data_IF_522943672844
#
_entry.id   IF_522943672844
#
_cell.length_a   1.000
_cell.length_b   1.000
_cell.length_c   1.000
_cell.angle_alpha   90.00
_cell.angle_beta   90.00
_cell.angle_gamma   90.00
#
_symmetry.space_group_name_H-M   'P 1'
#
loop_
_entity.id
_entity.type
_entity.pdbx_description
1 polymer ?
#
# COMPACT_ATOMS: atom_id res chain seq x y z
N UNK A 1 26.12 -1.60 -4.76
CA UNK A 1 25.83 -0.64 -4.06
C UNK A 1 25.31 0.09 -3.29
N UNK A 2 23.85 -0.59 -3.38
CA UNK A 2 23.45 -0.61 -2.45
C UNK A 2 22.65 -1.45 -1.11
N UNK A 3 23.72 -2.46 -0.79
CA UNK A 3 23.85 -3.87 0.44
C UNK A 3 23.63 -3.36 1.63
N UNK A 4 24.37 -1.85 1.44
CA UNK A 4 24.48 -1.45 3.11
C UNK A 4 23.26 -1.18 3.35
N UNK A 5 21.88 -0.24 3.17
CA UNK A 5 21.19 0.06 3.31
C UNK A 5 19.96 -1.10 3.53
N UNK A 6 20.13 -2.56 3.53
CA UNK A 6 19.18 -3.07 3.18
C UNK A 6 19.23 -4.67 4.28
N UNK A 7 19.75 -4.59 5.62
CA UNK A 7 19.04 -5.04 6.39
C UNK A 7 17.79 -5.28 6.84
N UNK A 8 17.23 -3.73 6.80
CA UNK A 8 15.71 -3.33 7.65
C UNK A 8 14.72 -3.27 6.13
N UNK A 9 15.22 -3.54 4.81
CA UNK A 9 14.06 -3.31 3.82
C UNK A 9 13.37 -4.57 3.55
N UNK A 10 13.18 -5.48 4.54
CA UNK A 10 11.94 -6.47 3.96
C UNK A 10 11.04 -6.01 3.25
N UNK A 11 11.37 -6.20 1.57
CA UNK A 11 9.63 -6.30 0.44
C UNK A 11 8.94 -6.97 0.96
N UNK A 12 7.51 -6.72 0.97
CA UNK A 12 6.42 -7.81 0.83
C UNK A 12 6.38 -8.07 -0.17
N UNK A 13 6.05 -9.36 -0.14
CA UNK A 13 5.38 -10.57 -1.58
C UNK A 13 4.39 -11.12 -0.36
N UNK A 14 3.60 -10.93 -1.43
CA UNK A 14 1.71 -11.62 -0.79
C UNK A 14 2.02 -12.90 -1.54
N UNK A 15 2.28 -14.28 -0.83
CA UNK A 15 2.44 -16.03 -0.91
C UNK A 15 1.20 -16.21 -0.72
N UNK A 16 0.19 -16.25 -1.60
CA UNK A 16 -1.31 -17.34 -1.88
C UNK A 16 -0.67 -18.29 -1.58
N UNK A 17 -0.20 -18.55 -0.38
CA UNK A 17 -0.66 -20.50 0.46
C UNK A 17 -0.98 -20.16 1.62
N UNK A 18 -2.29 -20.57 1.74
CA UNK A 18 -2.63 -20.94 3.21
C UNK A 18 -2.34 -22.34 4.24
N UNK A 19 -1.81 -22.07 5.14
CA UNK A 19 -0.94 -22.56 5.88
C UNK A 19 -0.44 -22.12 7.74
N UNK A 20 -1.89 -22.28 8.13
CA UNK A 20 -1.29 -22.24 9.79
C UNK A 20 0.27 -21.69 10.50
N UNK A 21 -0.03 -20.16 10.36
CA UNK A 21 0.75 -19.57 11.43
C UNK A 21 1.15 -18.43 10.78
N UNK A 22 0.04 -17.45 11.68
CA UNK A 22 -0.12 -15.78 11.03
C UNK A 22 1.31 -14.96 11.32
N UNK A 23 2.38 -15.27 10.25
CA UNK A 23 3.96 -14.57 10.29
C UNK A 23 3.53 -14.04 8.94
N UNK A 24 3.72 -12.96 8.45
CA UNK A 24 4.14 -11.98 7.29
C UNK A 24 5.70 -13.07 6.73
N UNK A 25 5.68 -13.93 5.99
CA UNK A 25 7.10 -14.29 6.20
C UNK A 25 8.00 -13.51 4.91
N UNK A 26 8.67 -13.35 5.76
CA UNK A 26 10.24 -11.77 5.55
C UNK A 26 10.87 -12.44 4.50
N UNK A 27 10.78 -12.16 3.36
CA UNK A 27 12.01 -12.95 1.90
C UNK A 27 12.95 -12.01 2.34
N UNK A 28 14.29 -12.64 2.64
CA UNK A 28 15.40 -11.84 2.98
C UNK A 28 15.55 -11.46 1.43
N UNK A 29 16.49 -10.17 1.26
CA UNK A 29 17.10 -8.95 0.34
C UNK A 29 17.62 -10.62 -1.09
N UNK A 30 18.15 -11.25 0.31
CA UNK A 30 19.14 -11.91 -0.76
C UNK A 30 18.23 -12.91 -1.82
N UNK A 31 16.86 -13.54 -1.31
CA UNK A 31 16.19 -14.51 -1.90
C UNK A 31 15.23 -13.37 -3.20
N UNK A 32 15.33 -12.15 -2.79
CA UNK A 32 14.59 -11.02 -3.74
C UNK A 32 15.31 -10.90 -4.72
N UNK A 33 16.71 -10.75 -4.89
CA UNK A 33 17.57 -10.67 -5.55
C UNK A 33 17.69 -11.77 -6.55
N UNK A 34 17.57 -13.35 -5.52
CA UNK A 34 17.98 -13.91 -6.88
C UNK A 34 17.15 -14.08 -7.74
N UNK A 35 17.98 -14.51 -9.18
CA UNK A 35 17.20 -14.44 -10.68
C UNK A 35 16.15 -15.55 -10.51
N UNK A 36 14.87 -15.04 -11.65
CA UNK A 36 13.71 -15.88 -11.58
C UNK A 36 13.66 -16.75 -11.97
N UNK A 37 14.90 -17.47 -12.87
CA UNK A 37 15.23 -19.02 -13.17
C UNK A 37 15.09 -20.09 -11.72
N UNK A 38 15.24 -18.98 -10.39
CA UNK A 38 15.99 -20.11 -9.43
C UNK A 38 15.03 -19.44 -8.37
N UNK A 39 13.71 -19.27 -8.95
CA UNK A 39 12.66 -18.54 -7.74
C UNK A 39 12.94 -17.67 -6.50
N UNK A 40 13.67 -16.80 -7.56
CA UNK A 40 13.71 -15.50 -6.97
C UNK A 40 12.91 -14.41 -7.47
N UNK A 41 12.73 -13.26 -6.83
CA UNK A 41 12.48 -12.12 -7.78
C UNK A 41 12.62 -11.17 -9.04
N UNK A 42 14.13 -11.54 -9.09
CA UNK A 42 15.32 -11.31 -10.32
C UNK A 42 15.55 -9.53 -9.75
N UNK A 43 15.33 -9.05 -8.79
CA UNK A 43 15.54 -7.58 -8.23
C UNK A 43 16.83 -6.84 -8.36
N UNK A 44 17.54 -6.75 -9.41
CA UNK A 44 19.07 -6.42 -9.32
C UNK A 44 19.58 -4.96 -8.99
N UNK A 45 18.40 -4.13 -8.64
CA UNK A 45 18.89 -2.46 -8.05
C UNK A 45 17.87 -2.04 -7.71
N UNK A 46 17.97 -0.95 -6.48
CA UNK A 46 17.23 -0.05 -6.31
C UNK A 46 16.84 0.98 -7.08
N UNK A 47 17.89 1.58 -7.71
CA UNK A 47 18.05 2.84 -8.47
C UNK A 47 17.11 2.54 -9.80
N UNK A 48 16.55 1.45 -10.44
CA UNK A 48 15.84 0.91 -11.42
C UNK A 48 14.44 0.96 -11.50
N UNK A 49 14.06 1.25 -10.16
CA UNK A 49 12.23 1.14 -9.47
C UNK A 49 12.06 2.24 -9.24
N UNK A 50 13.05 3.37 -9.52
CA UNK A 50 12.12 4.89 -9.78
C UNK A 50 12.05 5.61 -10.90
N UNK A 51 12.33 4.70 -12.13
CA UNK A 51 12.48 5.19 -13.54
C UNK A 51 11.01 4.34 -13.99
N UNK A 52 9.76 5.30 -13.64
CA UNK A 52 8.94 4.72 -14.16
C UNK A 52 8.39 5.71 -15.51
N UNK A 53 7.73 4.59 -16.69
CA UNK A 53 7.75 5.12 -17.76
C UNK A 53 6.79 5.60 -18.13
N UNK A 54 6.90 6.83 -18.25
CA UNK A 54 6.44 7.97 -18.65
C UNK A 54 6.33 9.23 -17.81
N UNK A 55 7.24 9.06 -16.87
CA UNK A 55 7.55 10.01 -15.64
C UNK A 55 9.25 10.61 -15.74
N UNK A 56 9.03 11.80 -15.77
CA UNK A 56 10.42 12.49 -15.88
C UNK A 56 11.22 12.58 -14.33
N UNK A 57 12.42 11.89 -14.77
CA UNK A 57 13.38 11.49 -12.98
C UNK A 57 13.20 10.25 -12.40
N UNK A 58 14.17 10.18 -11.52
CA UNK A 58 14.21 8.96 -10.99
C UNK A 58 14.21 9.18 -9.32
N UNK A 59 12.63 8.88 -8.75
CA UNK A 59 12.05 9.34 -7.73
C UNK A 59 12.71 9.40 -6.62
N UNK A 60 13.62 7.58 -6.34
CA UNK A 60 14.43 6.95 -5.73
C UNK A 60 15.37 8.00 -5.30
N UNK A 61 15.82 9.05 -6.28
CA UNK A 61 17.08 9.64 -6.06
C UNK A 61 16.58 10.65 -5.28
N UNK A 62 15.33 11.30 -5.30
CA UNK A 62 15.03 12.68 -4.93
C UNK A 62 14.84 12.13 -3.23
N UNK A 63 14.74 10.81 -2.74
CA UNK A 63 14.59 10.23 -1.33
C UNK A 63 16.01 10.25 -0.79
N UNK A 64 16.88 9.15 -1.27
CA UNK A 64 17.58 8.47 -0.74
C UNK A 64 18.97 9.27 -1.44
N UNK A 65 19.50 9.91 -0.49
CA UNK A 65 20.87 10.80 -0.52
C UNK A 65 22.01 10.27 -0.35
N UNK A 66 23.30 9.54 -1.21
CA UNK A 66 24.10 9.21 -1.20
C UNK A 66 24.99 10.30 0.02
N UNK A 67 25.14 9.91 0.90
CA UNK A 67 26.63 10.45 1.96
C UNK A 67 28.04 10.57 1.68
N UNK A 68 29.07 10.93 1.22
CA UNK A 68 30.08 10.59 1.13
C UNK A 68 30.92 10.56 2.21
N UNK A 69 31.20 9.44 2.75
CA UNK A 69 32.64 8.72 3.34
C UNK A 69 33.75 8.71 3.02
N UNK A 70 34.25 7.42 3.10
CA UNK A 70 35.78 7.06 2.67
C UNK A 70 35.38 7.20 1.17
N UNK A 71 34.57 6.81 0.36
CA UNK A 71 34.47 6.93 -1.16
C UNK A 71 34.52 5.21 -1.58
N UNK A 72 34.25 4.05 -0.88
CA UNK A 72 34.72 2.91 -1.33
C UNK A 72 33.53 2.22 -2.21
N UNK A 73 32.43 2.79 -1.72
CA UNK A 73 31.35 2.53 -3.32
C UNK A 73 30.75 3.71 -3.97
N UNK A 74 31.79 4.83 -3.94
CA UNK A 74 31.35 5.99 -4.85
C UNK A 74 32.29 6.25 -5.88
N UNK A 75 32.38 5.73 -7.14
CA UNK A 75 32.80 6.27 -8.70
C UNK A 75 33.16 7.60 -8.53
N UNK A 76 34.59 7.87 -9.24
CA UNK A 76 34.99 9.02 -8.98
C UNK A 76 34.30 10.11 -10.40
N UNK A 77 34.31 9.17 -11.16
CA UNK A 77 33.75 9.93 -12.77
C UNK A 77 32.43 9.54 -12.68
N UNK A 78 32.12 8.53 -12.44
CA UNK A 78 30.64 8.10 -13.21
C UNK A 78 29.26 8.63 -11.74
N UNK A 79 29.54 8.48 -10.63
CA UNK A 79 28.62 8.89 -9.47
C UNK A 79 28.41 10.40 -9.44
N UNK A 80 27.25 11.22 -9.20
CA UNK A 80 27.08 12.66 -8.77
C UNK A 80 27.31 12.61 -6.88
N UNK A 81 28.51 12.79 -6.76
CA UNK A 81 28.68 12.96 -5.23
C UNK A 81 29.72 14.62 -4.70
N UNK A 82 29.89 15.09 -6.22
CA UNK A 82 30.12 16.72 -5.84
C UNK A 82 30.02 17.49 -7.35
N UNK A 83 29.58 19.07 -6.90
CA UNK A 83 29.32 19.36 -7.97
C UNK A 83 27.63 19.18 -8.39
N UNK A 84 27.27 19.66 -9.63
CA UNK A 84 26.07 19.62 -9.74
C UNK A 84 25.42 18.10 -10.59
N UNK A 85 26.42 17.53 -11.19
CA UNK A 85 26.14 16.64 -12.01
C UNK A 85 27.90 15.55 -12.04
N UNK A 86 27.29 14.30 -12.81
CA UNK A 86 28.40 13.32 -12.22
C UNK A 86 29.59 14.03 -13.14
N UNK A 87 31.07 14.35 -12.31
CA UNK A 87 31.99 14.43 -13.46
C UNK A 87 32.71 14.03 -14.65
N UNK A 88 32.32 13.00 -15.00
CA UNK A 88 31.90 12.64 -16.27
C UNK A 88 31.27 13.42 -17.57
N UNK A 89 29.96 13.94 -16.92
CA UNK A 89 29.18 14.84 -17.52
C UNK A 89 29.84 16.63 -17.70
N UNK A 90 30.20 16.90 -16.95
CA UNK A 90 30.82 18.26 -16.50
C UNK A 90 32.31 18.28 -17.29
N UNK A 91 33.01 17.31 -17.23
CA UNK A 91 34.25 17.37 -17.76
C UNK A 91 34.81 15.74 -18.59
N UNK A 92 33.84 15.97 -19.54
CA UNK A 92 34.06 14.63 -20.91
C UNK A 92 35.61 14.58 -21.66
N UNK A 93 36.10 15.61 -21.73
CA UNK A 93 37.89 15.55 -22.01
C UNK A 93 38.84 15.04 -20.78
N UNK A 94 38.32 15.47 -19.85
CA UNK A 94 39.37 14.99 -18.72
C UNK A 94 39.15 13.40 -18.21
N UNK A 95 37.66 12.93 -18.61
CA UNK A 95 37.37 12.01 -17.98
C UNK A 95 38.37 10.86 -19.27
N UNK A 96 37.86 11.33 -20.50
CA UNK A 96 38.46 10.15 -21.92
C UNK A 96 40.16 10.91 -21.45
N UNK A 97 40.72 11.50 -20.56
CA UNK A 97 41.81 11.83 -20.49
C UNK A 97 42.68 10.86 -19.19
N UNK A 98 41.44 10.32 -18.66
CA UNK A 98 41.89 9.99 -17.07
C UNK A 98 42.45 8.54 -17.37
N UNK A 99 43.31 7.79 -16.40
CA UNK A 99 43.49 6.54 -16.32
C UNK A 99 42.56 5.64 -15.78
N UNK A 100 41.67 6.51 -14.59
CA UNK A 100 40.69 5.79 -13.88
C UNK A 100 39.55 6.09 -13.74
N UNK A 101 39.29 5.89 -15.03
CA UNK A 101 37.39 6.50 -15.24
C UNK A 101 36.24 5.60 -14.32
N UNK A 102 36.78 4.43 -14.40
CA UNK A 102 36.27 3.47 -13.53
C UNK A 102 36.41 3.52 -11.77
N UNK A 103 37.40 4.24 -11.42
CA UNK A 103 38.13 3.91 -9.74
C UNK A 103 36.92 4.39 -9.27
N UNK A 104 36.72 3.85 -7.57
CA UNK A 104 36.09 4.64 -6.30
C UNK A 104 37.00 5.52 -6.09
N UNK A 105 36.34 6.73 -5.22
CA UNK A 105 36.91 7.70 -4.48
C UNK A 105 38.35 7.14 -3.64
N UNK A 106 37.84 5.96 -2.76
CA UNK A 106 38.94 5.59 -2.14
C UNK A 106 39.89 4.98 -3.03
N UNK A 107 40.29 4.73 -4.15
CA UNK A 107 41.21 4.41 -4.40
C UNK A 107 41.78 5.47 -5.47
N UNK A 108 40.68 6.79 -5.38
CA UNK A 108 41.43 7.71 -6.17
C UNK A 108 42.80 8.60 -5.12
N UNK A 109 43.03 8.20 -4.49
CA UNK A 109 43.74 9.11 -3.22
C UNK A 109 44.34 7.65 -1.85
N UNK A 110 44.99 8.59 -1.16
CA UNK A 110 45.67 8.22 0.40
C UNK A 110 45.64 9.32 1.72
N UNK A 111 44.92 8.35 2.65
CA UNK A 111 45.08 9.34 4.11
C UNK A 111 46.36 9.97 4.66
N UNK A 112 47.29 10.86 4.71
CA UNK A 112 48.61 11.27 5.11
C UNK A 112 48.18 12.22 6.16
N UNK A 113 48.68 12.19 7.28
CA UNK A 113 48.94 12.86 8.48
C UNK A 113 47.05 13.76 9.09
N UNK A 114 45.89 12.29 8.54
CA UNK A 114 44.92 13.06 8.92
C UNK A 114 44.54 13.94 7.77
N UNK A 115 44.91 14.31 6.31
CA UNK A 115 44.44 14.61 5.74
C UNK A 115 44.42 13.59 4.18
N UNK A 116 43.24 14.20 3.45
CA UNK A 116 43.08 12.75 2.33
C UNK A 116 44.18 13.78 1.09
N UNK A 117 44.70 13.14 0.42
CA UNK A 117 45.40 13.10 -0.75
C UNK A 117 45.32 12.71 -1.85
N UNK A 118 45.03 13.59 -3.23
CA UNK A 118 44.37 13.15 -4.32
C UNK A 118 45.47 12.70 -5.09
N UNK A 119 45.62 11.53 -5.74
CA UNK A 119 46.45 10.63 -6.87
C UNK A 119 45.51 10.60 -7.93
N UNK A 120 45.96 11.69 -8.89
CA UNK A 120 44.62 11.56 -10.14
C UNK A 120 46.16 11.31 -10.97
N UNK A 121 45.90 10.16 -11.94
CA UNK A 121 46.54 9.71 -13.17
C UNK A 121 46.36 10.15 -15.02
N UNK A 122 46.86 10.81 -15.07
CA UNK A 122 46.10 11.57 -16.73
C UNK A 122 47.43 10.16 -17.97
N UNK A 123 46.39 10.04 -18.75
CA UNK A 123 47.40 9.42 -20.28
C UNK A 123 47.95 10.15 -20.68
N UNK A 124 47.74 11.80 -20.89
CA UNK A 124 48.97 12.41 -21.60
C UNK A 124 48.36 14.02 -20.64
N UNK A 125 49.54 15.00 -21.08
CA UNK A 125 49.75 16.39 -20.86
C UNK A 125 48.54 16.56 -21.36
N UNK A 126 47.75 17.88 -20.69
CA UNK A 126 47.24 18.57 -20.96
C UNK A 126 47.50 19.92 -21.89
N UNK A 127 46.40 20.07 -22.81
CA UNK A 127 45.75 21.20 -23.75
C UNK A 127 46.05 22.48 -23.17
N UNK A 128 46.23 23.72 -23.45
CA UNK A 128 45.93 24.58 -23.03
C UNK A 128 44.63 24.93 -22.62
N UNK A 129 43.67 24.73 -23.14
CA UNK A 129 42.08 24.89 -23.08
C UNK A 129 41.44 23.76 -21.94
N UNK A 130 42.06 22.72 -21.90
CA UNK A 130 42.13 21.32 -20.51
C UNK A 130 42.66 22.07 -18.77
N UNK A 131 43.54 23.26 -19.64
CA UNK A 131 43.93 23.50 -18.13
C UNK A 131 43.02 24.15 -17.29
N UNK A 132 42.00 25.12 -17.32
CA UNK A 132 40.51 26.19 -17.25
C UNK A 132 40.21 24.83 -16.75
N UNK A 133 39.64 23.56 -17.58
CA UNK A 133 39.11 22.51 -16.75
C UNK A 133 39.77 21.71 -15.72
N UNK A 134 40.44 21.48 -15.25
CA UNK A 134 41.49 21.02 -14.53
C UNK A 134 41.64 21.88 -13.29
N UNK A 135 41.82 22.80 -13.39
CA UNK A 135 41.50 23.82 -12.49
C UNK A 135 40.40 23.74 -11.53
N UNK A 136 38.77 23.84 -11.91
CA UNK A 136 37.41 23.64 -11.65
C UNK A 136 37.41 22.68 -10.68
N UNK A 137 37.84 21.33 -11.43
CA UNK A 137 37.79 19.59 -11.00
C UNK A 137 38.58 20.09 -9.68
N UNK A 138 39.80 20.41 -9.65
CA UNK A 138 40.73 20.95 -8.45
C UNK A 138 39.35 21.57 -7.10
N UNK A 139 39.50 22.52 -7.72
CA UNK A 139 38.17 23.67 -6.84
C UNK A 139 36.96 22.63 -6.63
N UNK A 140 36.59 22.41 -7.45
CA UNK A 140 35.30 21.00 -6.62
C UNK A 140 35.64 20.31 -5.97
N UNK A 141 36.79 19.35 -6.37
CA UNK A 141 37.04 18.24 -5.61
C UNK A 141 37.83 18.31 -4.07
N UNK A 142 38.20 19.83 -4.03
CA UNK A 142 38.99 19.87 -2.64
C UNK A 142 38.24 20.34 -1.52
N UNK A 143 36.50 21.01 -2.11
CA UNK A 143 35.84 21.17 -1.16
C UNK A 143 35.00 20.29 -0.73
N UNK A 144 35.56 19.04 -1.16
CA UNK A 144 34.64 18.16 -0.58
C UNK A 144 35.39 17.20 0.47
N UNK A 145 34.10 16.72 1.83
CA UNK A 145 34.99 16.23 2.43
C UNK A 145 34.63 14.78 2.67
N UNK A 146 35.62 14.22 2.87
CA UNK A 146 35.87 12.71 2.64
C UNK A 146 36.56 12.23 4.35
N UNK A 147 35.61 11.42 4.78
CA UNK A 147 36.03 10.84 6.17
C UNK A 147 36.80 9.35 5.85
N UNK A 148 36.91 8.51 7.14
CA UNK A 148 37.07 7.53 7.34
C UNK A 148 36.32 6.63 7.56
N UNK A 149 34.87 7.01 7.78
CA UNK A 149 33.56 5.95 7.56
C UNK A 149 33.56 5.56 6.86
N UNK A 150 32.52 4.69 6.03
CA UNK A 150 32.16 3.88 4.98
C UNK A 150 31.25 5.04 4.79
N UNK A 151 30.74 5.04 3.18
CA UNK A 151 30.12 5.52 2.80
C UNK A 151 28.72 4.99 3.22
N UNK A 152 27.60 5.99 3.46
CA UNK A 152 26.28 5.91 3.54
C UNK A 152 25.64 6.47 2.94
N UNK A 153 24.05 5.92 3.00
CA UNK A 153 22.95 7.18 2.92
C UNK A 153 22.07 7.41 3.75
N UNK A 154 21.31 8.40 3.59
CA UNK A 154 20.35 9.57 4.15
C UNK A 154 19.07 9.51 3.53
N UNK A 155 18.14 9.69 4.27
CA UNK A 155 16.31 9.98 3.61
C UNK A 155 16.34 11.52 3.89
N UNK A 156 15.90 12.21 2.84
CA UNK A 156 15.58 13.44 2.68
C UNK A 156 16.08 14.31 3.52
N UNK A 157 16.59 15.40 2.76
CA UNK A 157 17.67 16.28 3.81
C UNK A 157 18.39 16.01 4.85
N UNK A 158 19.41 14.69 4.80
CA UNK A 158 20.01 14.08 5.74
C UNK A 158 19.42 13.76 6.93
N UNK A 159 18.23 13.07 7.05
CA UNK A 159 17.43 12.57 8.24
C UNK A 159 17.47 10.92 7.87
N UNK A 160 16.66 10.30 9.30
CA UNK A 160 17.05 8.65 9.17
C UNK A 160 15.97 8.26 7.71
N UNK A 161 15.78 6.84 7.73
CA UNK A 161 14.95 6.32 6.74
C UNK A 161 13.78 6.49 7.73
N UNK A 162 12.47 6.45 7.72
CA UNK A 162 11.51 5.46 8.32
C UNK A 162 10.11 5.43 7.11
N UNK A 163 10.00 4.37 7.23
CA UNK A 163 8.82 3.75 6.45
C UNK A 163 7.50 4.82 6.52
N UNK A 164 7.12 5.63 7.49
CA UNK A 164 5.64 6.22 8.05
C UNK A 164 6.58 7.62 6.32
N UNK A 165 7.74 8.40 6.71
CA UNK A 165 7.63 9.33 6.16
C UNK A 165 8.08 9.01 4.47
N UNK A 166 8.81 7.47 4.26
CA UNK A 166 8.36 6.97 2.76
C UNK A 166 7.16 6.77 2.77
N UNK A 167 6.13 6.22 2.97
CA UNK A 167 5.18 6.22 2.63
C UNK A 167 4.42 7.55 2.28
N UNK A 168 4.47 8.02 3.63
CA UNK A 168 3.45 9.66 2.83
C UNK A 168 4.50 10.54 1.71
N UNK A 169 5.82 10.25 1.62
CA UNK A 169 5.96 10.83 0.37
C UNK A 169 5.93 10.03 -1.25
N UNK A 170 5.48 8.72 -0.65
CA UNK A 170 4.76 8.29 -2.08
C UNK A 170 3.47 8.07 -2.07
N UNK A 171 2.59 8.22 -1.00
CA UNK A 171 1.15 8.87 -1.07
C UNK A 171 1.23 9.70 -1.58
N UNK A 172 1.75 11.01 -1.40
CA UNK A 172 1.70 12.66 -2.16
C UNK A 172 2.50 13.00 -3.22
N UNK A 173 3.22 12.17 -3.68
CA UNK A 173 3.91 11.99 -4.66
C UNK A 173 3.28 11.16 -6.20
N UNK A 174 2.35 9.93 -5.93
CA UNK A 174 2.20 8.87 -6.98
C UNK A 174 0.92 8.98 -6.58
N UNK A 175 0.13 9.01 -5.55
CA UNK A 175 -1.20 9.26 -5.35
C UNK A 175 -1.54 10.63 -5.58
N UNK A 176 -2.69 10.62 -6.16
CA UNK A 176 -3.54 12.11 -6.66
C UNK A 176 -4.20 12.79 -4.75
N UNK A 177 -4.40 13.67 -4.35
CA UNK A 177 -4.65 13.42 -3.19
C UNK A 177 -6.08 12.67 -3.28
N UNK A 178 -6.86 12.29 -2.82
CA UNK A 178 -8.62 11.54 -3.16
C UNK A 178 -8.92 12.54 -2.96
N UNK A 179 -9.61 13.49 -3.26
CA UNK A 179 -10.77 14.12 -2.92
C UNK A 179 -11.96 13.33 -2.45
N UNK A 180 -11.74 12.60 -1.02
CA UNK A 180 -12.90 11.96 -0.89
C UNK A 180 -13.88 12.91 -0.20
N UNK A 181 -14.93 13.00 -0.72
CA UNK A 181 -16.04 13.90 0.00
C UNK A 181 -15.94 13.97 0.98
N UNK A 182 -16.31 14.84 1.87
CA UNK A 182 -16.38 15.08 2.91
C UNK A 182 -17.47 14.13 3.93
N UNK A 183 -18.41 13.70 3.25
CA UNK A 183 -19.37 13.07 3.56
C UNK A 183 -19.30 11.38 3.31
N UNK A 184 -17.75 11.36 2.55
CA UNK A 184 -17.77 9.95 2.42
C UNK A 184 -16.34 9.68 3.56
N UNK A 185 -15.80 10.77 3.86
CA UNK A 185 -15.13 10.51 5.26
C UNK A 185 -16.05 10.33 6.68
N UNK A 186 -17.18 11.16 6.83
CA UNK A 186 -18.08 11.03 7.64
C UNK A 186 -18.27 9.55 7.62
N UNK A 187 -18.70 9.03 6.53
CA UNK A 187 -19.72 7.40 6.43
C UNK A 187 -18.71 6.20 7.22
N UNK A 188 -17.21 6.91 6.77
CA UNK A 188 -15.49 5.72 7.05
C UNK A 188 -15.77 6.03 8.91
N UNK A 189 -15.43 7.21 9.11
CA UNK A 189 -15.94 7.20 10.93
C UNK A 189 -16.83 6.83 11.21
N UNK A 190 -18.00 6.73 10.97
CA UNK A 190 -19.03 6.37 11.43
C UNK A 190 -19.25 4.99 11.71
N UNK A 191 -18.42 3.79 10.63
CA UNK A 191 -18.67 2.58 10.75
C UNK A 191 -17.81 1.91 12.12
N UNK A 192 -16.86 2.64 12.86
CA UNK A 192 -16.53 2.31 13.73
C UNK A 192 -16.94 2.61 14.74
N UNK A 193 -18.70 3.39 14.95
CA UNK A 193 -19.63 3.38 15.82
C UNK A 193 -20.20 2.12 15.91
N UNK A 194 -20.01 0.99 16.17
CA UNK A 194 -20.82 -0.28 15.93
C UNK A 194 -20.19 -0.95 17.40
N UNK A 195 -21.26 -2.14 17.44
CA UNK A 195 -21.02 -3.47 18.37
C UNK A 195 -20.20 -4.27 17.14
N UNK A 196 -20.11 -4.81 16.50
CA UNK A 196 -19.70 -5.66 15.60
C UNK A 196 -18.46 -6.12 15.88
N UNK A 197 -17.52 -7.48 15.86
CA UNK A 197 -16.53 -7.67 16.26
C UNK A 197 -15.47 -6.84 15.43
N UNK A 198 -14.70 -6.45 15.97
CA UNK A 198 -13.58 -5.45 15.10
C UNK A 198 -12.59 -6.02 14.12
N UNK A 199 -12.77 -7.13 13.70
CA UNK A 199 -12.65 -7.77 12.50
C UNK A 199 -13.44 -7.71 11.59
N UNK A 200 -14.75 -7.73 11.90
CA UNK A 200 -15.77 -7.28 10.69
C UNK A 200 -15.89 -5.96 10.69
N UNK A 201 -15.45 -4.94 11.25
CA UNK A 201 -15.60 -3.52 11.35
C UNK A 201 -14.35 -2.96 10.17
N UNK A 202 -12.95 -3.66 10.62
CA UNK A 202 -12.08 -3.52 9.57
C UNK A 202 -12.45 -4.13 8.34
N UNK A 203 -12.93 -4.81 8.26
CA UNK A 203 -13.47 -5.40 7.09
C UNK A 203 -14.32 -4.20 6.28
N UNK A 204 -15.47 -4.02 6.66
CA UNK A 204 -16.11 -3.19 6.73
C UNK A 204 -15.83 -1.38 5.60
N UNK A 205 -14.55 -1.46 6.35
CA UNK A 205 -13.93 -0.17 6.66
C UNK A 205 -12.94 -0.75 4.92
N UNK A 206 -12.66 -1.70 4.67
CA UNK A 206 -12.03 -1.78 3.42
C UNK A 206 -12.69 -2.36 2.21
N UNK A 207 -14.14 -2.42 2.77
CA UNK A 207 -15.16 -2.54 1.70
C UNK A 207 -15.47 -1.28 0.80
N UNK A 208 -15.77 -0.20 2.13
CA UNK A 208 -16.15 1.03 1.46
C UNK A 208 -15.01 1.69 0.70
N UNK A 209 -13.56 1.64 1.22
CA UNK A 209 -12.36 1.96 0.57
C UNK A 209 -12.73 1.37 -0.74
N UNK A 210 -13.34 0.33 -1.09
CA UNK A 210 -12.71 -0.68 -2.61
C UNK A 210 -11.50 -1.58 -2.16
N UNK A 211 -11.40 -1.59 -1.10
CA UNK A 211 -9.65 -2.85 -0.82
C UNK A 211 -10.08 -4.44 -1.09
N UNK A 212 -11.16 -4.88 -0.64
CA UNK A 212 -11.48 -6.21 -1.26
C UNK A 212 -11.49 -6.44 -2.44
N UNK A 213 -10.87 -7.81 -2.53
CA UNK A 213 -10.51 -8.72 -3.67
C UNK A 213 -11.52 -9.12 -4.36
N UNK A 214 -12.27 -8.15 -5.10
CA UNK A 214 -13.67 -8.26 -5.99
C UNK A 214 -12.90 -8.66 -7.26
N UNK A 215 -13.48 -9.04 -8.39
CA UNK A 215 -12.55 -9.73 -9.54
C UNK A 215 -12.03 -8.22 -9.98
N UNK A 216 -13.34 -7.26 -10.42
CA UNK A 216 -12.87 -5.88 -10.58
C UNK A 216 -11.60 -5.56 -10.36
N UNK A 217 -11.57 -5.32 -8.94
CA UNK A 217 -10.42 -5.26 -7.95
C UNK A 217 -8.73 -6.06 -8.42
N UNK A 218 -9.06 -6.85 -8.34
CA UNK A 218 -8.11 -8.35 -8.84
C UNK A 218 -7.52 -7.66 -10.59
N UNK A 219 -8.56 -7.66 -11.36
CA UNK A 219 -8.43 -7.14 -12.89
C UNK A 219 -7.82 -6.05 -12.90
N UNK A 220 -8.13 -4.79 -11.87
CA UNK A 220 -7.32 -3.60 -12.06
C UNK A 220 -5.87 -3.80 -11.65
N UNK A 221 -5.59 -4.89 -10.56
CA UNK A 221 -4.33 -4.79 -10.00
C UNK A 221 -3.42 -6.09 -10.88
N UNK A 222 -3.77 -6.70 -11.93
CA UNK A 222 -3.11 -7.48 -13.16
C UNK A 222 -3.09 -8.70 -12.15
N UNK A 223 -4.12 -9.29 -11.66
CA UNK A 223 -3.96 -10.96 -10.84
C UNK A 223 -4.92 -11.67 -11.89
N UNK A 224 -5.17 -11.05 -12.08
CA UNK A 224 -6.86 -11.78 -13.75
C UNK A 224 -6.83 -11.00 -14.77
N UNK A 225 -6.95 -11.61 -15.69
CA UNK A 225 -6.61 -11.12 -17.21
C UNK A 225 -7.93 -10.33 -17.33
N UNK A 226 -8.11 -9.82 -18.24
CA UNK A 226 -9.39 -8.87 -18.87
C UNK A 226 -10.70 -9.52 -19.29
N UNK A 227 -11.66 -8.81 -19.28
CA UNK A 227 -12.50 -9.38 -20.67
C UNK A 227 -13.56 -9.92 -20.06
N UNK A 228 -13.78 -11.61 -19.34
CA UNK A 228 -14.62 -12.65 -18.40
C UNK A 228 -14.34 -13.23 -17.56
N UNK A 229 -13.49 -12.52 -16.50
CA UNK A 229 -12.92 -13.25 -15.50
C UNK A 229 -13.70 -12.02 -14.01
N UNK A 230 -13.86 -10.64 -14.58
CA UNK A 230 -14.89 -9.94 -13.55
C UNK A 230 -16.09 -10.11 -13.42
N UNK A 231 -16.75 -10.86 -13.83
CA UNK A 231 -18.26 -11.11 -13.92
C UNK A 231 -18.98 -11.53 -12.32
N UNK A 232 -19.70 -11.43 -11.67
CA UNK A 232 -20.52 -11.28 -10.75
C UNK A 232 -20.72 -12.51 -10.16
N UNK A 233 -20.19 -13.27 -9.21
CA UNK A 233 -20.54 -15.29 -8.97
C UNK A 233 -21.77 -15.16 -9.10
N UNK A 234 -23.31 -14.06 -8.97
CA UNK A 234 -24.28 -14.72 -8.62
C UNK A 234 -25.32 -14.26 -9.55
N UNK A 235 -24.47 -13.58 -10.64
CA UNK A 235 -25.41 -12.99 -11.85
C UNK A 235 -24.83 -13.08 -12.85
N UNK A 236 -25.08 -13.03 -13.97
CA UNK A 236 -24.85 -13.90 -15.62
C UNK A 236 -23.88 -12.30 -16.13
N UNK A 237 -24.76 -11.04 -15.63
CA UNK A 237 -24.51 -9.70 -16.17
C UNK A 237 -23.69 -8.50 -16.19
N UNK A 238 -23.10 -8.71 -14.92
CA UNK A 238 -22.59 -7.59 -14.06
C UNK A 238 -21.22 -7.50 -13.57
N UNK A 239 -20.23 -6.57 -13.61
CA UNK A 239 -18.56 -6.89 -13.38
C UNK A 239 -18.77 -6.92 -11.56
N UNK A 240 -17.75 -7.67 -11.16
CA UNK A 240 -18.62 -7.74 -9.64
C UNK A 240 -17.62 -6.57 -8.86
N UNK A 241 -17.86 -5.62 -9.03
CA UNK A 241 -17.34 -4.39 -8.24
C UNK A 241 -18.00 -4.57 -6.60
N UNK A 242 -17.29 -3.85 -5.81
CA UNK A 242 -17.98 -3.74 -4.20
C UNK A 242 -19.39 -3.34 -4.44
N UNK A 243 -19.82 -1.98 -5.12
CA UNK A 243 -20.92 -1.87 -4.72
C UNK A 243 -22.23 -2.78 -5.71
N UNK A 244 -21.72 -3.72 -6.70
CA UNK A 244 -22.37 -4.59 -6.99
C UNK A 244 -22.65 -5.82 -6.14
N UNK A 245 -21.52 -6.57 -5.86
CA UNK A 245 -21.73 -7.87 -4.93
C UNK A 245 -22.51 -7.35 -3.43
N UNK A 246 -22.29 -6.26 -3.04
CA UNK A 246 -22.42 -5.73 -1.83
C UNK A 246 -23.68 -5.14 -1.99
N UNK A 247 -24.88 -4.78 -2.77
CA UNK A 247 -25.92 -3.86 -2.84
C UNK A 247 -26.83 -3.88 -4.17
N UNK A 248 -26.48 -3.77 -5.08
CA UNK A 248 -27.05 -3.82 -6.34
C UNK A 248 -27.62 -5.55 -7.44
N UNK A 249 -26.71 -6.62 -7.13
CA UNK A 249 -26.62 -8.15 -7.46
C UNK A 249 -28.20 -8.35 -6.79
N UNK A 250 -28.92 -9.48 -7.76
CA UNK A 250 -30.27 -9.65 -7.65
C UNK A 250 -30.35 -10.22 -5.99
N UNK A 251 -29.16 -11.22 -5.84
CA UNK A 251 -29.13 -12.32 -4.39
C UNK A 251 -28.96 -10.75 -2.86
N UNK A 252 -27.98 -9.82 -3.46
CA UNK A 252 -27.37 -8.85 -2.16
C UNK A 252 -28.87 -7.59 -1.85
N UNK A 253 -29.95 -7.57 -3.01
CA UNK A 253 -30.74 -6.99 -3.42
C UNK A 253 -31.49 -7.64 -2.15
N UNK A 254 -32.23 -8.49 -2.57
CA UNK A 254 -33.44 -9.47 -2.06
C UNK A 254 -33.09 -9.87 -0.57
N UNK A 255 -31.54 -9.50 -0.72
CA UNK A 255 -31.31 -9.84 1.66
C UNK A 255 -31.47 -8.62 2.17
N UNK A 256 -31.17 -7.64 1.35
CA UNK A 256 -31.47 -5.90 1.77
C UNK A 256 -33.01 -5.57 2.10
N UNK A 257 -33.43 -5.98 0.83
CA UNK A 257 -35.06 -6.27 0.85
C UNK A 257 -36.08 -6.81 2.16
N UNK A 258 -35.18 -8.22 2.83
CA UNK A 258 -35.68 -8.89 4.17
C UNK A 258 -35.16 -7.77 5.00
N UNK A 259 -34.22 -7.87 5.18
CA UNK A 259 -33.69 -7.04 6.32
C UNK A 259 -34.31 -5.38 6.48
N UNK A 260 -34.53 -4.27 5.39
CA UNK A 260 -35.32 -3.37 5.39
C UNK A 260 -36.83 -3.35 6.07
N UNK A 261 -37.36 -4.98 5.23
CA UNK A 261 -38.92 -5.28 5.77
C UNK A 261 -38.56 -6.12 7.48
N UNK A 262 -37.59 -6.03 7.78
CA UNK A 262 -37.68 -6.78 9.51
C UNK A 262 -37.20 -5.59 10.68
N UNK A 263 -36.68 -4.65 10.01
CA UNK A 263 -36.73 -2.87 10.58
C UNK A 263 -37.88 -2.33 10.45
N UNK A 264 -38.91 -2.58 9.59
CA UNK A 264 -40.53 -2.26 10.02
C UNK A 264 -39.99 -1.06 8.67
N UNK A 265 -39.44 -0.88 7.78
CA UNK A 265 -38.79 0.18 6.64
C UNK A 265 -38.77 -0.44 5.20
N UNK A 266 -39.53 0.36 4.09
CA UNK A 266 -39.69 0.39 3.01
C UNK A 266 -38.95 1.72 2.29
N UNK A 267 -37.61 0.76 1.87
CA UNK A 267 -37.05 2.41 1.44
C UNK A 267 -36.17 1.36 -0.16
N UNK A 268 -35.66 2.40 -0.72
CA UNK A 268 -35.35 2.11 -2.11
C UNK A 268 -33.79 1.93 -1.58
N UNK A 269 -33.07 0.65 -1.99
CA UNK A 269 -31.98 0.22 -1.69
C UNK A 269 -30.69 1.14 -2.94
N UNK A 270 -29.91 2.03 -1.97
CA UNK A 270 -29.08 2.63 -2.84
C UNK A 270 -28.09 1.61 -3.92
N UNK A 271 -27.49 2.84 -4.80
CA UNK A 271 -26.76 2.62 -6.33
C UNK A 271 -25.27 1.59 -5.30
N UNK A 272 -25.25 2.91 -4.00
CA UNK A 272 -23.77 2.22 -3.35
C UNK A 272 -23.64 1.77 -2.20
N UNK A 273 -22.46 1.28 -1.68
CA UNK A 273 -22.43 0.79 -0.34
C UNK A 273 -22.27 2.03 0.59
N UNK A 274 -21.71 3.27 -0.01
CA UNK A 274 -21.47 4.45 0.89
C UNK A 274 -22.97 4.84 1.29
N UNK A 275 -23.82 5.19 0.48
CA UNK A 275 -25.04 5.41 0.17
C UNK A 275 -25.71 4.47 0.99
N UNK A 276 -25.62 3.28 0.62
CA UNK A 276 -26.36 2.09 1.68
C UNK A 276 -26.22 2.01 3.03
N UNK A 277 -24.97 2.66 3.40
CA UNK A 277 -24.91 2.82 4.98
C UNK A 277 -25.20 4.18 5.49
N UNK A 278 -25.34 5.18 4.76
CA UNK A 278 -25.94 5.88 5.56
C UNK A 278 -27.56 6.24 5.40
N UNK A 279 -28.12 5.50 4.00
CA UNK A 279 -29.60 5.34 3.93
C UNK A 279 -29.86 4.29 5.50
N UNK A 280 -29.22 3.19 5.75
CA UNK A 280 -29.75 2.56 7.08
C UNK A 280 -29.50 3.25 8.31
N UNK A 281 -28.16 3.84 8.04
CA UNK A 281 -28.06 4.55 9.72
C UNK A 281 -29.56 5.51 10.02
N UNK A 282 -30.22 5.69 9.23
CA UNK A 282 -31.76 6.71 9.06
C UNK A 282 -32.88 5.75 10.07
N UNK A 283 -32.08 4.32 9.48
CA UNK A 283 -33.63 3.93 9.99
C UNK A 283 -33.96 4.10 11.77
N UNK A 284 -32.96 4.05 12.63
CA UNK A 284 -32.95 4.13 14.02
C UNK A 284 -32.32 5.36 14.09
N UNK A 285 -32.41 6.29 14.67
CA UNK A 285 -32.12 7.80 15.66
C UNK A 285 -32.12 7.97 16.74
N UNK A 286 -32.56 6.87 17.47
CA UNK A 286 -32.53 6.94 19.16
C UNK A 286 -31.19 6.73 19.77
N UNK A 287 -30.56 8.11 19.80
CA UNK A 287 -29.57 8.14 20.45
C UNK A 287 -27.85 6.96 19.91
N UNK A 288 -26.87 7.44 20.66
CA UNK A 288 -26.11 6.62 20.41
C UNK A 288 -25.86 4.95 20.19
N UNK A 289 -26.96 4.61 21.18
CA UNK A 289 -27.34 3.09 21.33
C UNK A 289 -27.71 2.53 19.65
N UNK A 290 -28.99 3.18 19.83
CA UNK A 290 -29.45 3.24 17.69
C UNK A 290 -28.70 2.53 17.02
N UNK A 291 -27.65 4.21 16.62
CA UNK A 291 -26.57 3.87 15.96
C UNK A 291 -25.57 2.75 15.73
N UNK A 292 -25.12 2.21 17.27
CA UNK A 292 -24.64 1.16 17.03
C UNK A 292 -25.03 -0.31 16.47
N UNK A 293 -26.53 -0.67 17.34
CA UNK A 293 -26.99 -1.85 17.24
C UNK A 293 -27.22 -1.66 15.24
N UNK A 294 -28.09 -0.59 14.55
CA UNK A 294 -28.02 -0.34 13.37
C UNK A 294 -26.48 -0.78 12.51
N UNK A 295 -25.76 -0.41 13.00
CA UNK A 295 -24.40 -0.59 12.09
C UNK A 295 -24.04 -2.33 11.87
N UNK A 296 -23.94 -2.80 13.75
CA UNK A 296 -23.92 -3.91 14.09
C UNK A 296 -24.73 -5.07 13.27
N UNK A 297 -26.02 -5.05 12.60
CA UNK A 297 -26.68 -5.33 11.67
C UNK A 297 -26.04 -4.80 10.14
N UNK A 298 -26.01 -3.45 10.16
CA UNK A 298 -25.27 -3.21 8.54
C UNK A 298 -24.06 -4.44 8.09
N UNK A 299 -23.18 -4.19 9.35
CA UNK A 299 -21.90 -5.12 8.77
C UNK A 299 -22.10 -6.53 9.05
N UNK A 300 -23.25 -6.88 9.61
CA UNK A 300 -23.53 -8.19 9.72
C UNK A 300 -23.55 -8.43 8.12
N UNK A 301 -24.70 -8.00 7.71
CA UNK A 301 -24.95 -8.16 6.07
C UNK A 301 -24.16 -8.35 5.05
N UNK A 302 -23.03 -7.12 5.26
CA UNK A 302 -22.11 -6.87 4.15
C UNK A 302 -20.97 -8.35 4.31
N UNK A 303 -21.02 -8.87 5.88
CA UNK A 303 -19.94 -9.68 6.09
C UNK A 303 -20.96 -10.62 5.37
N UNK A 304 -21.76 -11.34 5.87
CA UNK A 304 -22.55 -12.53 5.51
C UNK A 304 -22.41 -12.71 3.94
N UNK A 305 -22.95 -11.56 2.94
CA UNK A 305 -22.72 -11.57 1.91
C UNK A 305 -21.30 -11.89 1.06
N UNK A 306 -20.29 -11.27 1.68
CA UNK A 306 -18.93 -11.92 1.46
C UNK A 306 -18.47 -13.14 1.67
N UNK A 307 -19.16 -13.53 2.97
CA UNK A 307 -18.88 -15.08 3.18
C UNK A 307 -19.35 -15.88 2.08
N UNK A 308 -20.78 -15.58 1.91
CA UNK A 308 -21.50 -16.65 0.91
C UNK A 308 -20.89 -16.16 -0.35
N UNK A 309 -20.25 -15.46 -0.95
CA UNK A 309 -19.45 -15.30 -2.38
C UNK A 309 -18.29 -16.18 -2.26
N UNK A 310 -17.79 -15.90 -0.89
CA UNK A 310 -16.32 -16.90 -1.26
C UNK A 310 -16.50 -18.31 -0.86
N UNK A 311 -17.73 -19.00 0.12
CA UNK A 311 -18.40 -20.29 -0.47
C UNK A 311 -18.60 -20.42 -1.69
N UNK A 312 -19.33 -19.71 -2.56
CA UNK A 312 -19.51 -19.61 -4.21
C UNK A 312 -18.45 -20.10 -4.92
N UNK A 313 -17.45 -19.63 -4.51
CA UNK A 313 -16.32 -19.47 -5.65
C UNK A 313 -15.19 -20.46 -4.83
N UNK A 314 -15.15 -20.40 -3.87
CA UNK A 314 -13.98 -21.87 -3.54
C UNK A 314 -14.85 -23.04 -3.00
N UNK A 315 -16.46 -23.36 -2.89
CA UNK A 315 -17.11 -24.67 -2.93
C UNK A 315 -18.05 -24.60 -4.18
N UNK A 316 -18.44 -24.11 -4.77
CA UNK A 316 -19.94 -23.98 -5.57
C UNK A 316 -20.38 -24.07 -4.74
N UNK A 317 -20.82 -23.59 -3.95
CA UNK A 317 -22.17 -23.78 -2.76
C UNK A 317 -23.70 -23.30 -3.16
N UNK A 318 -24.08 -22.96 -3.99
CA UNK A 318 -25.82 -22.37 -3.75
C UNK A 318 -25.97 -21.83 -2.38
N UNK A 319 -26.59 -20.96 -2.98
CA UNK A 319 -26.96 -19.88 -2.33
C UNK A 319 -28.28 -18.81 -2.45
N UNK A 320 -29.30 -19.00 -0.95
CA UNK A 320 -30.00 -18.46 -1.34
C UNK A 320 -30.79 -17.20 -0.20
N UNK A 321 -31.72 -15.90 -0.79
CA UNK A 321 -31.51 -15.04 -0.01
C UNK A 321 -32.35 -15.26 1.51
N UNK A 322 -33.02 -16.37 1.59
CA UNK A 322 -33.71 -16.35 2.64
C UNK A 322 -33.05 -17.19 4.02
N UNK A 323 -31.95 -18.33 3.48
CA UNK A 323 -30.84 -18.59 4.41
C UNK A 323 -30.28 -17.70 4.72
N UNK A 324 -29.48 -16.80 3.78
CA UNK A 324 -28.60 -15.58 4.18
C UNK A 324 -29.31 -14.77 5.31
N UNK A 325 -30.96 -14.42 4.76
CA UNK A 325 -31.55 -13.85 6.09
C UNK A 325 -31.37 -14.17 7.81
N UNK A 326 -31.84 -15.76 7.52
CA UNK A 326 -31.42 -16.06 8.70
C UNK A 326 -30.21 -16.01 9.49
N UNK A 327 -29.25 -16.18 8.53
CA UNK A 327 -27.74 -16.10 9.30
C UNK A 327 -27.47 -15.16 9.48
N UNK A 328 -28.09 -13.83 9.18
CA UNK A 328 -27.87 -12.80 9.40
C UNK A 328 -28.79 -11.95 10.52
N UNK A 329 -29.46 -12.48 11.15
CA UNK A 329 -30.51 -12.56 12.19
C UNK A 329 -29.73 -13.60 13.09
N UNK A 330 -29.29 -14.56 13.14
CA UNK A 330 -28.48 -15.45 14.38
C UNK A 330 -27.31 -14.88 14.96
N UNK A 331 -26.78 -14.48 13.86
CA UNK A 331 -25.14 -13.93 13.91
C UNK A 331 -25.17 -11.96 14.50
N UNK A 332 -26.09 -11.52 14.10
CA UNK A 332 -26.65 -10.33 14.56
C UNK A 332 -27.12 -10.36 16.10
N UNK A 333 -27.86 -11.24 16.44
CA UNK A 333 -28.48 -11.55 17.92
C UNK A 333 -27.15 -11.50 18.79
N UNK A 334 -26.27 -12.87 18.26
CA UNK A 334 -25.10 -13.27 19.18
C UNK A 334 -24.60 -12.14 19.51
N UNK A 335 -24.07 -11.65 18.65
CA UNK A 335 -22.99 -10.14 18.61
C UNK A 335 -23.80 -9.18 19.50
N UNK A 336 -24.98 -9.13 19.43
CA UNK A 336 -25.94 -8.03 19.84
C UNK A 336 -25.49 -8.39 21.48
N UNK A 337 -25.87 -9.64 21.96
CA UNK A 337 -26.41 -10.71 23.45
C UNK A 337 -24.51 -10.53 23.91
N UNK A 338 -23.79 -10.33 22.94
CA UNK A 338 -22.26 -10.34 23.68
C UNK A 338 -21.94 -9.00 24.12
N UNK A 339 -22.66 -8.00 24.02
CA UNK A 339 -22.11 -6.39 24.04
C UNK A 339 -23.42 -6.58 24.84
N UNK A 340 -24.59 -6.74 25.44
CA UNK A 340 -25.88 -6.28 26.01
C UNK A 340 -26.22 -7.32 27.06
N UNK A 341 -24.84 -7.79 27.75
CA UNK A 341 -25.17 -9.05 28.80
C UNK A 341 -26.11 -8.58 29.89
N UNK A 342 -26.31 -6.92 30.02
CA UNK A 342 -26.96 -6.78 31.09
C UNK A 342 -28.22 -6.37 30.77
N UNK A 343 -29.05 -6.71 29.63
CA UNK A 343 -29.69 -5.76 28.85
C UNK A 343 -30.43 -7.13 27.42
N UNK A 344 -30.29 -8.61 27.80
CA UNK A 344 -30.74 -9.60 27.43
C UNK A 344 -32.47 -9.14 26.45
N UNK A 345 -31.98 -9.26 24.59
CA UNK A 345 -32.87 -9.66 24.12
C UNK A 345 -32.76 -11.02 23.92
N UNK A 346 -34.03 -11.65 23.84
CA UNK A 346 -34.21 -13.13 23.52
C UNK A 346 -34.42 -13.25 22.01
N UNK A 347 -33.60 -14.40 20.97
CA UNK A 347 -33.83 -14.76 19.94
C UNK A 347 -35.30 -14.40 19.17
N UNK A 348 -35.78 -15.15 20.05
CA UNK A 348 -37.86 -14.39 19.50
C UNK A 348 -38.09 -12.73 19.57
N UNK A 349 -37.59 -11.97 20.17
CA UNK A 349 -38.07 -10.87 20.02
C UNK A 349 -37.06 -10.11 19.61
N UNK A 350 -35.82 -10.51 19.10
CA UNK A 350 -35.35 -9.92 17.88
C UNK A 350 -35.90 -10.15 16.61
N UNK A 351 -36.40 -11.12 16.59
CA UNK A 351 -37.00 -11.62 15.00
C UNK A 351 -37.93 -10.60 15.04
N UNK A 352 -38.45 -10.42 15.75
CA UNK A 352 -39.97 -9.61 15.75
C UNK A 352 -39.68 -8.07 15.65
N UNK A 353 -39.20 -7.35 17.05
CA UNK A 353 -38.29 -6.43 16.86
C UNK A 353 -37.14 -5.74 17.19
N UNK A 354 -36.44 -5.74 16.19
CA UNK A 354 -35.17 -5.32 16.30
C UNK A 354 -34.82 -4.37 17.17
N UNK A 355 -35.66 -3.46 16.34
CA UNK A 355 -35.23 -1.69 16.87
C UNK A 355 -35.38 -1.59 18.61
N UNK A 356 -36.48 -2.08 19.38
CA UNK A 356 -36.94 -2.28 20.60
C UNK A 356 -35.61 -2.96 21.50
N UNK A 357 -34.83 -4.21 20.90
CA UNK A 357 -33.44 -4.97 20.94
C UNK A 357 -32.33 -4.01 20.91
N UNK A 358 -32.13 -3.03 19.94
CA UNK A 358 -31.27 -2.66 19.71
C UNK A 358 -31.12 -1.17 21.23
N UNK A 359 -32.63 -0.61 21.70
CA UNK A 359 -32.43 0.72 22.44
C UNK A 359 -32.68 0.43 23.94
N UNK A 360 -32.88 -0.67 24.08
CA UNK A 360 -32.82 -1.61 25.84
C UNK A 360 -31.74 -1.68 25.81
#
# INVERSE_FOLDING_TARGET
MYTSLLPSLNIYVQSCAAGVNDKIPWVSWKDVCRPKCVGGLGWKDLVRLGVEKGMVGDWINDVFIKKLGNGGSTRFWLDHWVGLAPLKEVFPRLYNNSLQMNHTIQQMGEWVNDKWIWHIKWRRTFFTWEEDMDRHLWNLISAAIITKEPDSWSYANGGMYTVSANYVYLYKKFLLSPTLGLEFIAVLAQVWRSWAPSKVIVFSWQALLGRLPTRVNLEYRGIISSGMNSRCPWCEGCAESKNHLLVTCPLAWDVWASVHRWFGVVSVVPATLSSMCESFLNVCRKGKQGIKGVLLVWHVVIWVLWCARNEKIFSAKEVDAELLFDKIQVISCNWLAAKKINALCLLYEWYVNPIDCIVR
#
